data_IF_792895419360
#
_entry.id   IF_792895419360
#
_cell.length_a   1.000
_cell.length_b   1.000
_cell.length_c   1.000
_cell.angle_alpha   90.00
_cell.angle_beta   90.00
_cell.angle_gamma   90.00
#
_symmetry.space_group_name_H-M   'P 1'
#
loop_
_entity.id
_entity.type
_entity.pdbx_description
1 polymer ?
#
# COMPACT_ATOMS: atom_id res chain seq x y z
N UNK A 1 -9.13 23.59 -12.99
CA UNK A 1 -8.11 22.78 -12.74
C UNK A 1 -8.00 21.70 -12.54
N UNK A 2 -7.40 20.80 -12.64
CA UNK A 2 -7.19 19.40 -12.62
C UNK A 2 -5.70 19.11 -12.94
N UNK A 3 -5.29 18.23 -12.03
CA UNK A 3 -3.74 17.76 -12.10
C UNK A 3 -3.81 16.03 -12.46
N UNK A 4 -3.70 15.45 -13.03
CA UNK A 4 -3.53 14.39 -13.17
C UNK A 4 -2.24 13.53 -12.50
N UNK A 5 -2.40 13.03 -11.77
CA UNK A 5 -0.46 11.99 -11.09
C UNK A 5 -0.49 10.86 -12.20
N UNK A 6 0.49 11.14 -13.29
CA UNK A 6 1.29 10.01 -14.20
C UNK A 6 2.01 9.04 -13.81
N UNK A 7 2.14 7.58 -13.59
CA UNK A 7 3.26 7.14 -12.97
C UNK A 7 4.18 6.96 -13.56
N UNK A 8 5.31 6.87 -12.80
CA UNK A 8 6.73 6.78 -13.42
C UNK A 8 7.64 5.40 -12.98
N UNK A 9 7.98 4.71 -14.06
CA UNK A 9 8.32 3.82 -13.64
C UNK A 9 9.86 3.30 -13.61
N UNK A 10 9.90 2.24 -12.42
CA UNK A 10 11.24 2.20 -11.77
C UNK A 10 12.66 1.65 -12.87
N UNK A 11 13.48 2.67 -12.54
CA UNK A 11 14.69 2.32 -13.36
C UNK A 11 15.78 1.03 -12.93
N UNK A 12 16.41 0.14 -13.84
CA UNK A 12 17.22 -0.69 -13.57
C UNK A 12 18.24 -0.36 -12.59
N UNK A 13 18.74 -1.33 -11.49
CA UNK A 13 20.15 -1.14 -10.87
C UNK A 13 20.32 -2.16 -10.93
N UNK A 14 22.06 -2.38 -11.29
CA UNK A 14 22.41 -3.28 -11.54
C UNK A 14 22.68 -4.45 -10.39
N UNK A 15 22.88 -5.77 -10.21
CA UNK A 15 22.69 -6.46 -9.23
C UNK A 15 24.55 -6.66 -9.00
N UNK A 16 25.17 -6.44 -8.30
CA UNK A 16 26.56 -6.60 -7.44
C UNK A 16 26.07 -7.92 -6.42
N UNK A 17 26.20 -9.17 -6.66
CA UNK A 17 26.21 -10.43 -5.54
C UNK A 17 27.66 -10.00 -4.80
N UNK A 18 27.54 -9.29 -3.62
CA UNK A 18 28.57 -9.53 -2.63
C UNK A 18 28.73 -10.65 -2.36
N UNK A 19 29.53 -11.99 -2.28
CA UNK A 19 29.59 -12.95 -1.45
C UNK A 19 30.17 -12.84 -0.11
N UNK A 20 29.91 -13.24 0.75
CA UNK A 20 29.50 -13.71 2.03
C UNK A 20 31.13 -13.46 2.69
N UNK A 21 31.20 -12.58 3.74
CA UNK A 21 32.32 -12.59 3.99
C UNK A 21 32.22 -13.67 5.50
N UNK A 22 33.39 -14.91 5.86
CA UNK A 22 33.35 -15.78 6.30
C UNK A 22 33.87 -15.48 7.44
N UNK A 23 33.84 -15.67 8.89
CA UNK A 23 34.29 -15.38 10.01
C UNK A 23 35.80 -15.49 9.90
N UNK A 24 36.46 -16.02 8.99
CA UNK A 24 37.72 -16.19 9.00
C UNK A 24 38.69 -14.59 8.96
N UNK A 25 38.24 -13.88 8.44
CA UNK A 25 38.95 -12.53 8.15
C UNK A 25 39.22 -11.84 9.03
N UNK A 26 39.05 -11.93 10.59
CA UNK A 26 39.43 -11.06 11.41
C UNK A 26 40.63 -11.33 11.88
N UNK A 27 41.38 -12.40 12.16
CA UNK A 27 42.79 -12.54 12.38
C UNK A 27 43.97 -12.78 11.21
N UNK A 28 43.44 -11.72 10.76
CA UNK A 28 44.73 -11.29 9.41
C UNK A 28 46.04 -10.33 9.39
N UNK A 29 45.60 -9.35 10.60
CA UNK A 29 46.48 -8.22 10.69
C UNK A 29 47.76 -8.19 11.54
N UNK A 30 48.95 -8.93 10.56
CA UNK A 30 50.29 -8.50 11.27
C UNK A 30 50.92 -7.00 10.95
N UNK A 31 50.68 -6.82 12.91
CA UNK A 31 51.27 -5.32 13.11
C UNK A 31 52.98 -5.54 12.31
N UNK A 32 53.26 -4.29 11.87
CA UNK A 32 54.61 -4.40 11.00
C UNK A 32 54.73 -2.77 12.19
N UNK A 33 55.61 -3.47 13.30
CA UNK A 33 56.26 -2.63 13.75
C UNK A 33 57.63 -2.71 13.42
N UNK A 34 58.58 -2.15 12.51
CA UNK A 34 59.50 -2.00 12.21
C UNK A 34 60.42 -0.84 13.85
N UNK A 35 60.74 -1.62 14.33
CA UNK A 35 61.84 -0.41 15.16
C UNK A 35 63.15 -1.35 15.03
N UNK A 36 64.40 -0.90 14.55
CA UNK A 36 65.55 -0.79 14.39
C UNK A 36 66.19 -1.56 15.48
N UNK A 37 66.16 -2.18 15.92
CA UNK A 37 67.25 -3.31 17.14
C UNK A 37 69.13 -2.28 16.54
N UNK A 38 69.30 -0.95 16.98
CA UNK A 38 70.03 -0.56 16.72
C UNK A 38 71.41 -1.63 18.00
N UNK A 39 72.38 -2.57 16.99
CA UNK A 39 73.15 -3.42 17.53
C UNK A 39 74.48 -2.54 17.98
N UNK A 40 74.44 -2.12 19.61
CA UNK A 40 75.73 -1.40 19.91
C UNK A 40 77.05 -2.67 20.04
N UNK A 41 77.60 -2.90 19.24
CA UNK A 41 79.05 -3.02 19.01
C UNK A 41 79.56 -2.00 19.92
N UNK A 42 79.60 -2.59 21.29
CA UNK A 42 80.76 -2.49 22.15
C UNK A 42 81.84 -3.07 22.49
N UNK A 43 82.85 -2.70 21.37
CA UNK A 43 84.46 -2.96 21.86
C UNK A 43 84.74 -3.13 23.05
N UNK A 44 85.36 -4.42 23.05
CA UNK A 44 86.07 -5.22 23.88
C UNK A 44 87.21 -4.48 24.56
N UNK A 45 87.33 -4.06 25.88
CA UNK A 45 88.62 -3.09 26.47
C UNK A 45 89.68 -4.43 26.70
N UNK A 46 90.78 -4.09 26.28
CA UNK A 46 92.00 -4.79 25.99
C UNK A 46 92.31 -4.62 27.67
N UNK A 47 92.82 -5.98 27.79
CA UNK A 47 93.44 -5.70 29.43
C UNK A 47 94.82 -5.14 29.64
N UNK A 48 95.44 -4.50 30.47
CA UNK A 48 96.35 -3.69 31.21
C UNK A 48 96.30 -3.77 32.35
N UNK A 49 96.53 -4.42 33.32
CA UNK A 49 97.13 -4.64 34.69
C UNK A 49 97.50 -4.10 35.63
N UNK A 50 96.56 -3.28 36.40
CA UNK A 50 97.02 -2.44 37.40
C UNK A 50 96.51 -2.48 38.68
N UNK A 51 97.33 -2.85 40.04
CA UNK A 51 96.94 -3.19 41.11
C UNK A 51 96.53 -2.24 42.25
N UNK A 52 95.34 -3.31 42.85
CA UNK A 52 95.08 -2.19 44.49
C UNK A 52 94.14 -1.51 44.23
N UNK A 53 93.24 -2.00 45.73
CA UNK A 53 92.54 -1.38 46.81
C UNK A 53 91.07 -0.28 45.86
N UNK A 54 89.73 -1.30 45.69
CA UNK A 54 88.71 -0.89 46.70
C UNK A 54 87.83 -1.50 45.80
N UNK A 55 86.93 -2.08 47.04
CA UNK A 55 85.86 -3.25 46.46
C UNK A 55 84.57 -2.26 46.60
N UNK A 56 84.46 -1.38 47.22
CA UNK A 56 83.63 -0.50 47.94
C UNK A 56 82.39 -0.08 47.16
N UNK A 57 83.21 1.27 45.48
CA UNK A 57 82.46 1.98 44.71
C UNK A 57 82.07 1.56 43.88
N UNK A 58 82.19 0.37 43.58
CA UNK A 58 81.42 -0.98 42.35
C UNK A 58 80.32 -1.59 42.53
N UNK A 59 80.50 -2.01 43.75
CA UNK A 59 79.27 -2.37 44.53
C UNK A 59 78.32 -1.55 44.91
N UNK A 60 78.55 -0.43 45.22
CA UNK A 60 77.34 0.49 45.44
C UNK A 60 76.46 1.25 43.90
N UNK A 61 77.68 1.42 42.82
CA UNK A 61 76.87 1.27 41.53
C UNK A 61 75.89 0.17 41.02
N UNK A 62 76.50 -1.04 41.01
CA UNK A 62 75.76 -2.58 40.79
C UNK A 62 74.44 -1.99 41.59
N UNK A 63 74.24 -2.15 42.95
CA UNK A 63 73.38 -1.95 43.88
C UNK A 63 72.19 -0.67 43.48
N UNK A 64 73.05 0.28 43.06
CA UNK A 64 71.93 1.44 42.43
C UNK A 64 71.56 0.84 41.23
N UNK A 65 72.24 0.54 39.90
CA UNK A 65 71.56 0.04 39.19
C UNK A 65 70.71 -1.04 39.46
N UNK A 66 71.11 -2.17 40.14
CA UNK A 66 69.94 -3.32 40.54
C UNK A 66 68.38 -2.35 40.75
N UNK A 67 68.32 -1.64 42.11
CA UNK A 67 67.35 -1.20 42.39
C UNK A 67 66.92 0.32 41.41
N UNK A 68 67.18 0.66 40.60
CA UNK A 68 66.85 1.27 39.08
C UNK A 68 66.03 0.48 38.49
N UNK A 69 66.64 -0.57 37.86
CA UNK A 69 65.81 -1.39 37.16
C UNK A 69 64.88 -2.71 37.73
N UNK A 70 65.05 -2.79 39.31
CA UNK A 70 63.63 -2.99 40.05
C UNK A 70 62.61 -2.48 39.73
N UNK A 71 62.81 -0.90 40.25
CA UNK A 71 62.07 0.34 40.13
C UNK A 71 61.01 0.22 38.89
N UNK A 72 61.79 0.24 37.64
CA UNK A 72 61.49 0.03 36.53
C UNK A 72 60.93 -0.98 36.16
N UNK A 73 61.21 -2.35 36.51
CA UNK A 73 59.92 -3.37 36.28
C UNK A 73 58.54 -3.13 37.28
N UNK A 74 58.41 -2.84 38.12
CA UNK A 74 57.59 -2.73 39.39
C UNK A 74 56.73 -1.76 38.43
N UNK A 75 57.17 -0.12 38.59
CA UNK A 75 56.31 0.24 37.35
C UNK A 75 55.58 0.03 36.28
N UNK A 76 56.68 -0.75 35.13
CA UNK A 76 56.00 -1.49 34.17
C UNK A 76 54.63 -2.29 34.52
N UNK A 77 55.61 -3.22 35.57
CA UNK A 77 54.18 -4.05 35.61
C UNK A 77 53.03 -3.57 36.45
N UNK A 78 52.86 -3.11 37.19
CA UNK A 78 52.20 -1.71 37.83
C UNK A 78 50.99 -1.19 36.51
N UNK A 79 51.63 -0.62 35.03
CA UNK A 79 51.31 -0.35 33.76
C UNK A 79 50.08 -1.15 33.02
N UNK A 80 51.25 -2.52 33.47
CA UNK A 80 50.23 -3.84 32.92
C UNK A 80 49.12 -4.16 33.43
N UNK A 81 49.31 -4.44 34.48
CA UNK A 81 48.08 -4.92 35.64
C UNK A 81 46.51 -3.35 35.52
N UNK A 82 47.08 -2.31 35.39
CA UNK A 82 46.51 -1.19 35.16
C UNK A 82 45.48 -1.40 33.75
N UNK A 83 46.46 -1.38 32.73
CA UNK A 83 46.23 -2.07 31.34
C UNK A 83 44.97 -3.09 31.42
N UNK A 84 45.36 -4.13 31.73
CA UNK A 84 45.17 -5.49 32.01
C UNK A 84 43.86 -5.13 32.82
N UNK A 85 43.12 -4.98 33.78
CA UNK A 85 41.99 -4.43 34.50
C UNK A 85 41.00 -3.71 33.95
N UNK A 86 41.96 -2.82 32.79
CA UNK A 86 40.81 -1.84 32.01
C UNK A 86 40.40 -2.18 31.14
N UNK A 87 41.06 -3.41 30.09
CA UNK A 87 40.55 -3.96 29.44
C UNK A 87 39.83 -5.35 29.57
N UNK A 88 39.85 -6.33 30.69
CA UNK A 88 38.97 -6.88 31.21
C UNK A 88 37.28 -5.90 31.73
N UNK A 89 37.29 -5.24 32.25
CA UNK A 89 36.14 -4.10 32.82
C UNK A 89 35.68 -4.18 31.43
N UNK A 90 36.28 -3.38 30.22
CA UNK A 90 35.63 -3.32 29.27
C UNK A 90 35.06 -4.52 28.12
N UNK A 91 35.92 -5.84 28.52
CA UNK A 91 35.24 -7.02 27.88
C UNK A 91 34.08 -7.28 28.48
N UNK A 92 33.87 -7.01 30.23
CA UNK A 92 32.83 -7.18 30.78
C UNK A 92 31.72 -6.04 30.55
N UNK A 93 31.52 -5.19 30.47
CA UNK A 93 30.59 -4.44 29.79
C UNK A 93 30.21 -4.95 28.48
N UNK A 94 30.97 -5.12 27.80
CA UNK A 94 30.86 -5.28 26.29
C UNK A 94 29.82 -6.61 26.05
N UNK A 95 30.49 -7.72 26.63
CA UNK A 95 29.17 -8.88 27.26
C UNK A 95 27.94 -8.30 27.59
N UNK A 96 27.98 -7.65 28.77
CA UNK A 96 26.33 -6.93 29.31
C UNK A 96 25.54 -6.22 27.98
N UNK A 97 26.39 -5.61 27.33
CA UNK A 97 25.51 -5.38 26.28
C UNK A 97 25.26 -6.14 25.38
N UNK A 98 26.06 -7.07 25.05
CA UNK A 98 25.87 -7.78 23.67
C UNK A 98 24.91 -8.55 24.08
N UNK A 99 24.58 -9.18 25.62
CA UNK A 99 23.54 -9.91 26.45
C UNK A 99 22.41 -9.25 26.06
N UNK A 100 22.04 -7.96 26.87
CA UNK A 100 21.42 -7.06 26.27
C UNK A 100 20.53 -6.62 25.17
N UNK A 101 21.61 -6.90 23.94
CA UNK A 101 20.80 -6.84 22.80
C UNK A 101 20.71 -8.21 22.20
N UNK A 102 21.01 -9.38 22.57
CA UNK A 102 20.43 -10.30 22.74
C UNK A 102 18.73 -10.66 22.66
N UNK A 103 18.61 -10.13 24.14
CA UNK A 103 17.33 -10.07 24.60
C UNK A 103 16.75 -8.94 23.91
N UNK A 104 16.88 -8.18 23.16
CA UNK A 104 16.45 -7.17 22.55
C UNK A 104 15.68 -7.72 21.53
N UNK A 105 17.01 -8.30 20.71
CA UNK A 105 15.97 -8.79 19.58
C UNK A 105 15.30 -10.08 19.17
N UNK A 106 15.79 -10.70 20.19
CA UNK A 106 14.33 -11.87 20.48
C UNK A 106 12.87 -11.26 21.02
N UNK A 107 12.86 -10.25 21.41
CA UNK A 107 11.74 -9.31 21.71
C UNK A 107 11.25 -8.82 20.53
N UNK A 108 12.11 -8.44 19.94
CA UNK A 108 11.74 -7.50 18.36
C UNK A 108 11.20 -8.88 17.50
N UNK A 109 11.66 -9.87 17.33
CA UNK A 109 11.30 -11.06 16.39
C UNK A 109 9.96 -12.15 16.89
N UNK A 110 9.86 -12.11 18.42
CA UNK A 110 8.60 -12.35 19.04
C UNK A 110 7.50 -11.27 18.06
N UNK A 111 7.48 -10.16 18.70
CA UNK A 111 6.73 -9.03 18.43
C UNK A 111 6.62 -8.59 17.02
N UNK A 112 7.28 -9.56 15.98
CA UNK A 112 7.22 -9.37 14.51
C UNK A 112 6.15 -10.48 13.84
N UNK A 113 6.88 -11.67 14.79
CA UNK A 113 5.53 -12.36 14.61
C UNK A 113 4.37 -12.78 14.88
N UNK A 114 3.99 -11.96 16.18
CA UNK A 114 2.77 -11.72 16.48
C UNK A 114 2.08 -10.36 15.43
N UNK A 115 2.49 -9.50 14.98
CA UNK A 115 2.21 -8.73 13.80
C UNK A 115 1.77 -9.41 12.46
N UNK A 116 2.60 -10.53 12.67
CA UNK A 116 2.53 -11.37 11.04
C UNK A 116 1.71 -11.86 11.06
N UNK A 117 0.91 -12.44 12.26
CA UNK A 117 -0.35 -13.29 12.19
C UNK A 117 -1.11 -12.58 12.55
N UNK A 118 -0.91 -11.06 12.95
CA UNK A 118 -2.02 -10.48 12.89
C UNK A 118 -2.02 -9.71 11.55
N UNK A 119 -1.59 -9.65 10.68
CA UNK A 119 -2.07 -9.31 9.26
C UNK A 119 -2.35 -9.92 8.58
N UNK A 120 -2.06 -11.43 8.69
CA UNK A 120 -2.81 -12.47 8.03
C UNK A 120 -4.21 -12.73 8.33
N UNK A 121 -4.77 -12.39 9.49
CA UNK A 121 -5.84 -12.35 10.29
C UNK A 121 -6.87 -11.20 9.64
N UNK A 122 -6.13 -10.03 9.78
CA UNK A 122 -6.99 -8.91 8.71
C UNK A 122 -7.05 -9.23 7.17
N UNK A 123 -6.07 -9.58 6.71
CA UNK A 123 -6.12 -9.61 5.33
C UNK A 123 -7.17 -11.29 4.69
N UNK A 124 -7.32 -12.12 5.49
CA UNK A 124 -8.60 -12.59 5.63
C UNK A 124 -9.74 -12.04 6.39
N UNK A 125 -9.93 -11.32 6.83
CA UNK A 125 -11.18 -10.62 7.48
C UNK A 125 -11.58 -9.52 5.95
N UNK A 126 -10.09 -8.44 5.36
CA UNK A 126 -10.68 -8.02 4.20
C UNK A 126 -11.37 -8.55 3.22
N UNK A 127 -10.83 -9.95 3.21
CA UNK A 127 -11.33 -10.64 1.42
C UNK A 127 -12.93 -11.00 1.74
N UNK A 128 -13.01 -12.01 3.43
CA UNK A 128 -14.62 -11.83 3.61
C UNK A 128 -15.34 -10.35 3.22
N UNK A 129 -14.69 -8.96 3.47
CA UNK A 129 -15.44 -7.98 3.64
C UNK A 129 -15.94 -7.87 2.18
N UNK A 130 -14.59 -8.04 1.10
CA UNK A 130 -14.54 -7.71 -0.28
C UNK A 130 -15.67 -8.52 -0.87
N UNK A 131 -16.16 -9.96 -0.70
CA UNK A 131 -16.65 -10.62 -1.14
C UNK A 131 -18.49 -10.38 -0.64
N UNK A 132 -18.33 -10.07 0.53
CA UNK A 132 -19.91 -9.68 1.38
C UNK A 132 -20.00 -8.10 0.36
N UNK A 133 -19.30 -7.11 0.42
CA UNK A 133 -19.51 -6.04 -0.54
C UNK A 133 -20.00 -6.38 -1.86
N UNK A 134 -19.37 -7.19 -2.52
CA UNK A 134 -19.39 -7.87 -3.67
C UNK A 134 -20.96 -8.61 -4.05
N UNK A 135 -21.33 -9.42 -3.03
CA UNK A 135 -23.03 -10.13 -3.11
C UNK A 135 -24.14 -9.06 -2.83
N UNK A 136 -23.28 -8.14 -1.95
CA UNK A 136 -24.56 -7.48 -1.41
C UNK A 136 -24.56 -5.86 -2.71
N UNK A 137 -23.55 -5.31 -3.27
CA UNK A 137 -23.99 -4.79 -4.54
C UNK A 137 -24.64 -5.87 -5.68
N UNK A 138 -24.28 -6.87 -5.96
CA UNK A 138 -24.91 -7.31 -6.91
C UNK A 138 -26.62 -7.47 -6.49
N UNK A 139 -27.11 -8.06 -4.90
CA UNK A 139 -28.19 -8.10 -4.48
C UNK A 139 -29.38 -6.77 -4.62
N UNK A 140 -28.47 -5.54 -4.74
CA UNK A 140 -28.88 -4.54 -4.52
C UNK A 140 -29.21 -4.14 -6.12
N UNK A 141 -28.32 -4.73 -6.93
CA UNK A 141 -28.41 -4.27 -8.26
C UNK A 141 -29.59 -4.98 -8.68
N UNK A 142 -29.42 -6.91 -8.07
CA UNK A 142 -30.70 -7.42 -8.72
C UNK A 142 -32.62 -6.88 -7.78
N UNK A 143 -32.00 -6.65 -6.95
CA UNK A 143 -33.56 -5.81 -6.09
C UNK A 143 -34.16 -4.62 -7.26
N UNK A 144 -32.80 -3.76 -7.56
CA UNK A 144 -33.29 -2.22 -8.04
C UNK A 144 -33.79 -2.87 -9.47
N UNK A 145 -33.28 -3.67 -10.53
CA UNK A 145 -33.66 -3.96 -11.45
C UNK A 145 -34.72 -4.70 -11.42
N UNK A 146 -35.65 -5.65 -9.84
CA UNK A 146 -36.87 -6.58 -9.94
C UNK A 146 -37.45 -5.36 -9.78
N UNK A 147 -37.23 -3.99 -8.92
CA UNK A 147 -38.29 -3.34 -8.83
C UNK A 147 -39.16 -1.85 -10.29
N UNK A 148 -37.46 -1.98 -11.33
CA UNK A 148 -37.60 -1.05 -11.79
C UNK A 148 -38.31 -2.00 -13.55
N UNK A 149 -38.34 -3.24 -13.56
CA UNK A 149 -38.71 -4.33 -14.55
C UNK A 149 -40.42 -3.72 -15.23
N UNK A 150 -41.43 -3.24 -14.55
CA UNK A 150 -42.10 -2.93 -15.09
C UNK A 150 -42.26 -1.31 -15.86
N UNK A 151 -41.03 -0.40 -14.97
CA UNK A 151 -40.94 1.17 -15.48
C UNK A 151 -40.13 0.65 -17.01
N UNK A 152 -40.77 2.04 -18.24
CA UNK A 152 -40.42 2.28 -19.14
C UNK A 152 -39.96 4.07 -18.93
N UNK A 153 -38.70 4.66 -19.33
CA UNK A 153 -38.04 5.78 -19.58
C UNK A 153 -38.11 6.24 -20.58
N UNK A 154 -38.90 7.91 -20.23
CA UNK A 154 -39.29 8.36 -21.89
C UNK A 154 -38.44 9.45 -21.62
N UNK A 155 -37.68 9.99 -22.53
CA UNK A 155 -36.54 11.12 -22.34
C UNK A 155 -36.76 11.77 -23.57
N UNK A 156 -36.83 13.55 -24.04
CA UNK A 156 -37.22 14.36 -24.91
C UNK A 156 -38.90 14.96 -24.47
N UNK A 157 -39.60 14.24 -23.51
CA UNK A 157 -40.98 15.09 -23.02
C UNK A 157 -40.39 16.62 -23.18
N UNK A 158 -40.92 17.86 -23.53
CA UNK A 158 -41.36 19.41 -22.66
C UNK A 158 -41.74 19.19 -21.85
N UNK A 159 -41.22 20.30 -20.39
CA UNK A 159 -41.12 20.64 -19.44
C UNK A 159 -42.46 21.39 -19.11
N UNK A 160 -43.64 21.75 -20.58
CA UNK A 160 -44.29 22.76 -20.24
C UNK A 160 -45.61 22.06 -18.90
N UNK A 161 -46.19 23.12 -18.61
CA UNK A 161 -47.34 22.88 -17.96
C UNK A 161 -48.40 22.01 -18.14
N UNK A 162 -48.40 22.29 -18.94
CA UNK A 162 -49.71 21.33 -19.79
C UNK A 162 -49.58 19.78 -19.54
N UNK A 163 -48.56 19.35 -19.67
CA UNK A 163 -47.49 18.02 -19.75
C UNK A 163 -47.40 17.50 -18.46
N UNK A 164 -46.64 18.37 -17.28
CA UNK A 164 -46.60 17.99 -16.32
C UNK A 164 -47.67 17.67 -15.33
N UNK A 165 -48.53 18.17 -15.40
CA UNK A 165 -50.00 17.75 -14.94
C UNK A 165 -51.11 16.94 -15.20
N UNK A 166 -50.11 16.53 -16.40
CA UNK A 166 -50.92 15.04 -17.32
C UNK A 166 -50.57 14.29 -17.64
N UNK A 167 -49.43 14.09 -16.69
CA UNK A 167 -48.21 12.95 -17.60
C UNK A 167 -49.14 11.69 -17.83
N UNK A 168 -50.30 11.15 -16.95
CA UNK A 168 -50.78 9.81 -17.30
C UNK A 168 -51.12 9.69 -18.65
N UNK A 169 -52.01 11.15 -18.94
CA UNK A 169 -52.41 10.92 -20.39
C UNK A 169 -51.48 11.18 -21.41
N UNK A 170 -50.46 11.72 -20.74
CA UNK A 170 -49.48 12.21 -21.97
C UNK A 170 -49.06 10.49 -22.32
N UNK A 171 -48.89 9.80 -21.56
CA UNK A 171 -48.63 8.30 -21.84
C UNK A 171 -49.60 7.75 -22.89
N UNK A 172 -50.78 8.09 -21.73
CA UNK A 172 -51.69 7.55 -23.27
C UNK A 172 -51.80 7.92 -24.46
N UNK A 173 -51.30 9.22 -24.67
CA UNK A 173 -51.49 9.81 -26.38
C UNK A 173 -50.02 9.20 -26.96
N UNK A 174 -48.74 8.86 -26.12
CA UNK A 174 -47.85 8.45 -27.03
C UNK A 174 -48.21 6.82 -27.47
N UNK A 175 -48.60 6.35 -26.47
CA UNK A 175 -49.13 4.90 -26.84
C UNK A 175 -50.50 4.68 -28.07
N UNK A 176 -50.90 5.49 -27.78
CA UNK A 176 -52.29 6.08 -29.04
C UNK A 176 -51.52 6.05 -30.70
N UNK A 177 -50.50 7.21 -30.23
CA UNK A 177 -49.76 7.61 -31.47
C UNK A 177 -48.80 6.35 -32.15
N UNK A 178 -48.35 5.64 -30.98
CA UNK A 178 -47.28 4.63 -31.88
C UNK A 178 -47.21 3.69 -31.43
N UNK A 179 -48.45 3.16 -30.87
CA UNK A 179 -48.93 1.46 -30.84
C UNK A 179 -50.73 1.30 -30.77
N UNK A 180 -50.41 1.38 -31.82
CA UNK A 180 -52.41 1.32 -31.54
C UNK A 180 -52.57 -0.52 -31.94
N UNK A 181 -51.87 -1.00 -31.99
CA UNK A 181 -52.01 -2.44 -32.24
C UNK A 181 -51.77 -3.06 -31.03
N UNK A 182 -51.21 -2.24 -30.18
CA UNK A 182 -51.74 -2.82 -28.53
C UNK A 182 -52.73 -2.70 -28.14
N UNK A 183 -53.53 -1.54 -28.26
CA UNK A 183 -54.71 -0.92 -28.07
C UNK A 183 -56.14 -1.86 -28.45
N UNK A 184 -55.81 -1.95 -29.77
CA UNK A 184 -56.67 -2.63 -30.74
C UNK A 184 -56.97 -4.27 -30.24
N UNK A 185 -55.40 -4.81 -29.81
CA UNK A 185 -55.42 -6.83 -28.97
C UNK A 185 -55.84 -6.18 -28.24
N UNK A 186 -57.01 -5.51 -27.07
CA UNK A 186 -57.07 -5.29 -25.42
C UNK A 186 -55.95 -5.60 -24.65
N UNK A 187 -54.88 -4.56 -24.98
CA UNK A 187 -53.50 -4.79 -23.87
C UNK A 187 -53.85 -3.80 -22.84
N UNK A 188 -53.81 -4.27 -21.60
CA UNK A 188 -53.96 -3.78 -20.11
C UNK A 188 -52.49 -1.99 -20.68
N UNK A 189 -52.79 -0.97 -20.75
CA UNK A 189 -51.92 -0.03 -20.96
C UNK A 189 -52.19 0.93 -19.87
N UNK A 190 -52.70 0.77 -18.84
CA UNK A 190 -53.00 1.34 -17.47
C UNK A 190 -51.71 1.14 -16.89
N UNK A 191 -51.36 2.74 -16.05
CA UNK A 191 -50.15 2.98 -15.26
C UNK A 191 -50.49 3.03 -14.12
N UNK A 192 -49.54 2.67 -13.45
CA UNK A 192 -49.68 3.02 -12.01
C UNK A 192 -49.32 4.05 -11.29
N UNK A 193 -47.94 4.52 -11.15
CA UNK A 193 -47.34 5.73 -11.63
C UNK A 193 -46.73 6.20 -12.51
N UNK A 194 -46.77 7.52 -13.17
CA UNK A 194 -45.91 8.44 -13.87
C UNK A 194 -45.45 9.52 -13.51
N UNK A 195 -44.05 10.05 -13.34
CA UNK A 195 -43.35 11.06 -12.41
C UNK A 195 -42.35 11.24 -13.63
N UNK A 196 -41.90 12.25 -13.33
CA UNK A 196 -40.77 13.16 -13.68
C UNK A 196 -39.18 12.81 -12.65
N UNK A 197 -38.30 12.32 -12.94
CA UNK A 197 -36.81 12.01 -12.35
C UNK A 197 -36.44 13.80 -11.96
N UNK A 198 -36.40 13.65 -10.62
CA UNK A 198 -35.89 14.44 -9.72
C UNK A 198 -34.62 15.40 -10.51
N UNK A 199 -35.44 16.41 -10.58
CA UNK A 199 -34.12 17.79 -10.86
C UNK A 199 -32.81 16.76 -10.07
N UNK A 200 -31.42 17.11 -11.44
CA UNK A 200 -30.41 16.62 -10.50
C UNK A 200 -30.07 18.60 -10.49
N UNK A 201 -29.72 19.01 -9.37
CA UNK A 201 -29.26 20.33 -9.23
C UNK A 201 -28.16 21.35 -9.87
N UNK A 202 -28.68 21.02 -11.28
CA UNK A 202 -27.44 21.59 -12.60
C UNK A 202 -28.42 22.77 -12.98
N UNK A 203 -28.55 23.79 -12.73
CA UNK A 203 -29.55 24.97 -13.29
C UNK A 203 -29.05 24.97 -14.85
N UNK A 204 -28.15 25.00 -15.73
CA UNK A 204 -27.77 24.89 -16.81
C UNK A 204 -27.98 23.37 -17.50
N UNK A 205 -28.84 22.30 -16.74
CA UNK A 205 -29.38 21.62 -17.64
C UNK A 205 -30.60 22.18 -18.62
N UNK A 206 -30.26 22.33 -19.86
CA UNK A 206 -31.06 22.44 -21.19
C UNK A 206 -32.02 21.29 -21.91
N UNK A 207 -31.50 20.29 -21.16
CA UNK A 207 -32.47 19.03 -21.66
C UNK A 207 -33.83 18.90 -20.28
N UNK A 208 -34.81 18.66 -21.20
CA UNK A 208 -36.06 18.26 -20.33
C UNK A 208 -35.94 16.89 -19.60
N UNK A 209 -36.27 17.05 -18.11
CA UNK A 209 -36.37 15.77 -17.38
C UNK A 209 -37.04 14.83 -18.06
N UNK A 210 -36.38 13.23 -17.60
CA UNK A 210 -37.09 12.09 -17.99
C UNK A 210 -38.40 11.72 -17.19
N UNK A 211 -38.85 11.12 -18.19
CA UNK A 211 -40.11 10.47 -17.38
C UNK A 211 -40.39 9.36 -17.43
N UNK A 212 -40.22 8.62 -15.73
CA UNK A 212 -40.42 6.97 -15.91
C UNK A 212 -42.26 6.84 -15.51
N UNK A 213 -42.69 5.77 -16.45
CA UNK A 213 -43.83 5.70 -16.42
C UNK A 213 -43.73 3.65 -16.17
N UNK A 214 -44.45 3.68 -14.53
CA UNK A 214 -44.85 2.17 -14.16
C UNK A 214 -46.16 1.63 -14.40
N UNK A 215 -46.21 0.47 -15.60
CA UNK A 215 -47.03 0.04 -16.41
C UNK A 215 -47.57 -1.16 -15.27
N UNK A 216 -48.92 -1.43 -15.65
CA UNK A 216 -49.47 -2.56 -14.79
C UNK A 216 -48.86 -4.10 -14.97
N UNK A 217 -48.95 -4.02 -16.70
CA UNK A 217 -48.38 -5.25 -17.68
C UNK A 217 -47.35 -4.99 -17.55
N UNK A 218 -46.48 -6.13 -17.50
CA UNK A 218 -45.27 -6.18 -17.86
C UNK A 218 -45.30 -6.47 -19.19
N UNK A 219 -45.70 -7.64 -19.68
CA UNK A 219 -46.30 -7.80 -21.22
C UNK A 219 -46.75 -6.73 -22.27
N UNK A 220 -47.45 -5.87 -21.62
CA UNK A 220 -47.63 -4.79 -22.32
C UNK A 220 -46.56 -3.58 -22.65
N UNK A 221 -45.48 -2.99 -21.43
CA UNK A 221 -44.54 -2.42 -21.34
C UNK A 221 -43.26 -3.12 -21.85
N UNK A 222 -43.39 -4.66 -22.32
CA UNK A 222 -42.38 -5.41 -23.58
C UNK A 222 -42.62 -5.00 -24.71
N UNK A 223 -43.99 -5.07 -24.95
CA UNK A 223 -44.36 -5.01 -26.13
C UNK A 223 -44.11 -3.83 -26.70
N UNK A 224 -44.79 -2.61 -26.11
CA UNK A 224 -44.34 -1.35 -26.13
C UNK A 224 -42.22 -0.66 -26.80
N UNK A 225 -42.01 -1.50 -25.53
CA UNK A 225 -39.92 -1.21 -25.56
C UNK A 225 -39.74 -1.93 -26.75
N UNK A 226 -40.19 -2.89 -27.41
CA UNK A 226 -40.08 -3.77 -28.69
C UNK A 226 -40.33 -2.85 -29.76
N UNK A 227 -41.51 -1.90 -30.15
CA UNK A 227 -41.87 -1.43 -30.63
C UNK A 227 -41.06 -0.06 -30.85
N UNK A 228 -40.58 0.44 -29.93
CA UNK A 228 -39.77 1.54 -29.71
C UNK A 228 -38.27 1.31 -30.07
N UNK A 229 -38.13 -0.08 -30.53
CA UNK A 229 -36.57 -0.34 -30.24
C UNK A 229 -36.84 -0.48 -32.61
N UNK A 230 -38.21 -0.78 -32.58
CA UNK A 230 -38.50 -0.69 -34.59
C UNK A 230 -37.99 0.52 -35.02
N UNK A 231 -38.79 1.86 -34.57
CA UNK A 231 -38.99 3.00 -35.03
C UNK A 231 -39.07 4.05 -34.05
N UNK A 232 -38.49 5.32 -34.53
CA UNK A 232 -38.76 6.43 -33.35
C UNK A 232 -40.03 6.77 -33.07
N UNK A 233 -40.18 6.83 -31.76
CA UNK A 233 -41.88 7.27 -31.11
C UNK A 233 -42.19 8.91 -31.28
N UNK A 234 -43.00 9.40 -31.27
CA UNK A 234 -43.41 10.58 -31.52
C UNK A 234 -44.63 10.78 -30.26
N UNK A 235 -44.57 12.30 -29.87
CA UNK A 235 -45.76 12.83 -29.29
C UNK A 235 -45.90 14.27 -29.75
N UNK A 236 -47.22 14.37 -30.25
CA UNK A 236 -48.19 14.94 -31.06
C UNK A 236 -47.16 15.59 -32.13
N UNK A 237 -46.63 14.46 -32.66
CA UNK A 237 -45.43 14.78 -33.82
C UNK A 237 -44.04 15.06 -33.44
N UNK A 238 -43.62 15.18 -32.09
CA UNK A 238 -42.13 15.92 -31.83
C UNK A 238 -41.48 14.42 -31.34
N UNK A 239 -40.47 14.14 -32.16
CA UNK A 239 -39.44 13.02 -31.65
C UNK A 239 -39.27 12.45 -29.93
N UNK A 240 -39.47 11.63 -29.57
CA UNK A 240 -39.50 11.25 -28.64
C UNK A 240 -38.60 9.69 -28.11
N UNK A 241 -37.69 9.70 -27.04
CA UNK A 241 -37.09 8.42 -27.06
C UNK A 241 -37.47 7.38 -26.00
N UNK A 242 -37.80 5.90 -26.29
CA UNK A 242 -38.09 5.59 -24.89
C UNK A 242 -37.51 4.25 -24.85
N UNK A 243 -36.88 4.43 -23.49
CA UNK A 243 -35.65 3.66 -23.04
C UNK A 243 -36.39 2.53 -22.30
N UNK A 244 -36.07 1.11 -21.74
CA UNK A 244 -36.06 0.33 -20.21
C UNK A 244 -35.77 1.26 -18.95
N UNK A 245 -36.25 1.30 -17.97
CA UNK A 245 -35.54 1.98 -16.89
C UNK A 245 -34.93 0.80 -16.12
N UNK A 246 -33.29 0.79 -16.09
CA UNK A 246 -32.36 -0.02 -15.31
C UNK A 246 -31.36 0.76 -14.35
N UNK A 247 -30.98 0.05 -13.76
CA UNK A 247 -29.94 0.38 -12.49
C UNK A 247 -28.81 0.98 -13.40
N UNK A 248 -28.18 2.28 -12.80
CA UNK A 248 -26.75 2.44 -13.87
C UNK A 248 -25.80 1.67 -13.09
N UNK A 249 -25.60 0.83 -12.61
CA UNK A 249 -24.35 -0.66 -12.57
C UNK A 249 -24.71 -1.43 -13.63
N UNK A 250 -25.75 -1.65 -14.10
CA UNK A 250 -26.53 -2.77 -15.43
C UNK A 250 -26.57 -1.72 -17.07
N UNK A 251 -26.78 -0.50 -17.02
CA UNK A 251 -26.80 0.59 -17.97
C UNK A 251 -25.13 0.61 -18.34
N UNK A 252 -24.15 0.56 -17.05
CA UNK A 252 -22.58 0.37 -17.39
C UNK A 252 -21.97 -0.82 -17.99
N UNK A 253 -22.77 -1.84 -17.53
CA UNK A 253 -22.24 -3.60 -18.04
C UNK A 253 -22.73 -3.27 -19.26
N UNK A 254 -23.84 -3.27 -19.95
CA UNK A 254 -24.24 -2.83 -21.37
C UNK A 254 -23.54 -2.22 -22.09
N UNK A 255 -23.25 -0.63 -21.77
CA UNK A 255 -21.96 0.14 -22.20
C UNK A 255 -20.44 -0.89 -22.40
N UNK A 256 -20.16 -0.90 -21.53
CA UNK A 256 -18.84 -1.76 -21.32
C UNK A 256 -19.13 -3.33 -22.34
N UNK A 257 -20.20 -3.58 -22.74
CA UNK A 257 -20.29 -4.55 -23.36
C UNK A 257 -20.05 -4.77 -24.96
N UNK A 258 -20.75 -3.09 -25.46
CA UNK A 258 -20.65 -2.38 -26.65
C UNK A 258 -19.86 -2.13 -27.28
N UNK A 259 -18.76 -2.03 -26.11
CA UNK A 259 -17.31 -1.31 -26.01
C UNK A 259 -16.46 -2.02 -26.69
N UNK A 260 -17.00 -3.63 -26.90
CA UNK A 260 -15.80 -4.80 -27.20
C UNK A 260 -16.57 -5.07 -28.36
#
# INVERSE_FOLDING_TARGET
MANSTEAQKPQNTKKNKKKGETLDTFYGAKIQNTEEIEYIQESAPKSSKGNGNSPQTHEEFESEMTKKMEAFWEEKLEIMQKKFTHLQNRCDETEKENQALKARIRQLEDNDRVKEQELIKQSQNTKKLEENIKYLTNKVTDLENRGRRDNLRIIGLPEKPEINTKLDMVIQDIIKENCPEILEQGGNTATDRVHRTPSTLNPQKTTPRNVIAKFQSSQTKEKILQEARKRQFRYKGMPIRVTQDLASSTLNDRKAWNMI
#
